data_IF_953248869877
#
_entry.id   IF_953248869877
#
_cell.length_a   1.000
_cell.length_b   1.000
_cell.length_c   1.000
_cell.angle_alpha   90.00
_cell.angle_beta   90.00
_cell.angle_gamma   90.00
#
_symmetry.space_group_name_H-M   'P 1'
#
loop_
_entity.id
_entity.type
_entity.pdbx_description
1 polymer ?
#
# COMPACT_ATOMS: atom_id res chain seq x y z
N UNK A 1 4.23 -9.90 31.78
CA UNK A 1 5.78 -9.81 31.05
C UNK A 1 5.41 -11.93 30.91
N UNK A 2 6.16 -11.82 29.68
CA UNK A 2 6.29 -12.80 28.46
C UNK A 2 7.82 -13.55 28.16
N UNK A 3 7.97 -14.84 27.55
CA UNK A 3 9.00 -15.07 27.45
C UNK A 3 9.39 -15.10 25.65
N UNK A 4 10.52 -14.17 25.32
CA UNK A 4 10.51 -14.41 24.28
C UNK A 4 10.93 -15.31 23.10
N UNK A 5 10.79 -15.37 22.46
CA UNK A 5 11.03 -16.30 20.85
C UNK A 5 12.11 -15.75 19.99
N UNK A 6 13.23 -16.48 19.70
CA UNK A 6 14.22 -16.74 18.69
C UNK A 6 14.26 -17.60 17.80
N UNK A 7 14.22 -18.02 16.64
CA UNK A 7 14.70 -19.38 16.05
C UNK A 7 13.13 -20.24 17.02
N UNK A 8 12.60 -19.88 17.19
CA UNK A 8 11.23 -20.48 18.08
C UNK A 8 11.75 -21.19 19.42
N UNK A 9 12.93 -20.71 19.89
CA UNK A 9 13.35 -21.30 21.09
C UNK A 9 12.92 -20.31 22.26
N UNK A 10 13.08 -20.35 23.16
CA UNK A 10 13.26 -19.05 24.34
C UNK A 10 14.29 -18.51 24.70
N UNK A 11 13.95 -17.53 24.90
CA UNK A 11 14.79 -15.97 24.85
C UNK A 11 14.54 -15.19 26.12
N UNK A 12 14.81 -13.92 26.16
CA UNK A 12 15.00 -12.93 27.21
C UNK A 12 13.59 -11.87 27.54
N UNK A 13 13.06 -12.20 28.61
CA UNK A 13 11.61 -11.46 28.99
C UNK A 13 11.18 -10.22 27.69
N UNK A 14 10.08 -10.19 27.91
CA UNK A 14 9.58 -9.22 27.28
C UNK A 14 8.10 -8.59 27.76
N UNK A 15 7.40 -7.49 27.63
CA UNK A 15 6.02 -7.47 28.00
C UNK A 15 5.32 -7.48 27.06
N UNK A 16 3.92 -8.49 26.46
CA UNK A 16 3.10 -8.63 25.81
C UNK A 16 2.72 -7.38 24.85
N UNK A 17 2.71 -6.09 25.47
CA UNK A 17 2.71 -4.92 24.63
C UNK A 17 3.86 -4.52 24.29
N UNK A 18 5.25 -4.88 24.33
CA UNK A 18 6.49 -4.65 23.18
C UNK A 18 6.32 -5.52 21.91
N UNK A 19 5.50 -6.53 21.83
CA UNK A 19 5.59 -7.56 21.12
C UNK A 19 4.67 -6.71 19.98
N UNK A 20 3.25 -6.48 20.84
CA UNK A 20 2.09 -5.53 19.81
C UNK A 20 2.99 -4.64 19.57
N UNK A 21 3.57 -3.75 19.95
CA UNK A 21 4.17 -2.60 19.44
C UNK A 21 4.60 -3.05 18.32
N UNK A 22 5.08 -4.31 17.91
CA UNK A 22 6.05 -4.14 16.73
C UNK A 22 4.92 -4.29 15.14
N UNK A 23 3.81 -5.16 16.07
CA UNK A 23 2.64 -4.97 14.94
C UNK A 23 1.94 -3.48 14.68
N UNK A 24 2.01 -2.82 15.62
CA UNK A 24 1.34 -1.51 15.51
C UNK A 24 2.30 -0.89 14.44
N UNK A 25 3.58 -1.21 14.81
CA UNK A 25 4.88 0.04 13.89
C UNK A 25 4.36 -0.56 12.43
N UNK A 26 4.36 -1.65 12.06
CA UNK A 26 4.09 -2.59 10.85
C UNK A 26 2.86 -1.72 10.25
N UNK A 27 1.45 -1.97 11.02
CA UNK A 27 0.97 -1.24 10.28
C UNK A 27 0.89 0.25 10.21
N UNK A 28 1.40 0.93 10.93
CA UNK A 28 1.27 2.38 10.88
C UNK A 28 2.77 3.08 9.25
N UNK A 29 3.76 1.92 9.37
CA UNK A 29 4.48 2.14 8.40
C UNK A 29 3.40 1.59 7.24
N UNK A 30 3.02 0.46 6.95
CA UNK A 30 2.11 -0.14 5.77
C UNK A 30 0.97 1.02 5.01
N UNK A 31 0.23 1.53 6.11
CA UNK A 31 -0.26 2.69 5.82
C UNK A 31 0.48 3.81 5.02
N UNK A 32 1.36 4.34 5.34
CA UNK A 32 2.34 5.67 4.89
C UNK A 32 2.86 5.08 3.56
N UNK A 33 2.99 3.66 3.23
CA UNK A 33 3.58 3.08 1.79
C UNK A 33 2.29 3.30 1.22
N UNK A 34 1.23 2.84 1.29
CA UNK A 34 -0.04 2.92 0.81
C UNK A 34 -0.39 4.49 0.45
N UNK A 35 -0.27 5.01 1.51
CA UNK A 35 -0.76 6.73 1.00
C UNK A 35 0.59 7.27 -0.28
N UNK A 36 1.52 6.82 0.11
CA UNK A 36 2.69 7.38 -1.17
C UNK A 36 2.72 7.34 -2.63
N UNK A 37 1.77 6.18 -2.45
CA UNK A 37 1.74 5.53 -3.85
C UNK A 37 0.56 6.35 -4.72
N UNK A 38 -0.48 7.00 -4.29
CA UNK A 38 -1.52 7.83 -4.54
C UNK A 38 -1.45 8.82 -5.09
N UNK A 39 -0.43 9.48 -5.31
CA UNK A 39 0.11 10.94 -5.95
C UNK A 39 0.41 10.02 -7.52
N UNK A 40 1.16 9.06 -7.91
CA UNK A 40 1.08 8.88 -9.04
C UNK A 40 -0.08 7.73 -9.88
N UNK A 41 -0.32 7.15 -8.87
CA UNK A 41 -2.14 6.50 -9.63
C UNK A 41 -3.25 7.66 -9.68
N UNK A 42 -2.70 8.96 -9.32
CA UNK A 42 -4.21 10.39 -9.44
C UNK A 42 -3.67 10.97 -10.96
N UNK A 43 -2.30 10.24 -11.68
CA UNK A 43 -1.60 10.79 -12.86
C UNK A 43 -2.70 10.18 -14.09
N UNK A 44 -3.69 10.74 -14.29
CA UNK A 44 -4.41 10.53 -15.88
C UNK A 44 -4.01 10.75 -17.42
N UNK A 45 -4.06 9.43 -17.67
CA UNK A 45 -3.54 9.26 -19.22
C UNK A 45 -4.53 10.03 -20.21
N UNK A 46 -5.10 10.47 -19.73
CA UNK A 46 -7.00 11.02 -20.37
C UNK A 46 -5.73 12.45 -21.57
N UNK A 47 -6.79 12.55 -22.63
CA UNK A 47 -5.60 13.60 -23.62
C UNK A 47 -4.19 13.73 -24.28
N UNK A 48 -4.03 12.08 -23.99
CA UNK A 48 -2.73 12.06 -24.61
C UNK A 48 -3.26 11.11 -25.91
N UNK A 49 -4.63 10.81 -26.12
CA UNK A 49 -5.58 10.33 -27.36
C UNK A 49 -4.60 9.23 -27.93
N UNK A 50 -4.68 8.97 -29.46
CA UNK A 50 -4.01 7.64 -29.84
C UNK A 50 -2.65 7.27 -29.68
N UNK A 51 -1.55 7.97 -29.10
CA UNK A 51 -0.33 7.83 -28.90
C UNK A 51 0.57 8.53 -28.18
N UNK A 52 0.01 9.59 -27.03
CA UNK A 52 0.15 10.46 -26.02
C UNK A 52 0.35 11.91 -27.24
N UNK A 53 0.42 12.42 -28.35
CA UNK A 53 1.01 13.42 -28.71
C UNK A 53 -0.50 14.54 -28.37
N UNK A 54 -1.53 14.03 -28.39
CA UNK A 54 -2.83 14.96 -27.88
C UNK A 54 -3.45 15.17 -29.12
N UNK A 55 -3.20 14.76 -30.22
CA UNK A 55 -3.92 14.82 -31.39
C UNK A 55 -5.46 14.76 -31.25
N UNK A 56 -6.01 15.59 -31.85
CA UNK A 56 -7.86 15.66 -31.66
C UNK A 56 -8.36 16.20 -30.94
N UNK A 57 -7.18 16.27 -29.57
CA UNK A 57 -7.97 17.04 -28.03
C UNK A 57 -7.42 18.34 -28.42
N UNK A 58 -8.62 19.09 -27.72
CA UNK A 58 -9.01 20.39 -27.46
C UNK A 58 -8.13 20.93 -26.65
N UNK A 59 -7.38 22.05 -26.92
CA UNK A 59 -6.26 22.79 -25.58
C UNK A 59 -6.96 22.83 -24.77
N UNK A 60 -6.71 22.47 -23.52
CA UNK A 60 -6.83 22.19 -22.10
C UNK A 60 -8.18 21.16 -21.82
N UNK A 61 -8.23 20.53 -22.49
CA UNK A 61 -9.51 18.90 -22.73
C UNK A 61 -8.80 18.19 -21.36
N UNK A 62 -7.08 17.73 -21.36
CA UNK A 62 -6.99 16.87 -20.20
C UNK A 62 -7.08 18.08 -18.90
N UNK A 63 -6.73 19.00 -18.84
CA UNK A 63 -6.79 19.61 -17.84
C UNK A 63 -8.19 19.55 -17.40
N UNK A 64 -8.70 20.02 -18.10
CA UNK A 64 -10.38 19.70 -17.42
C UNK A 64 -11.03 18.72 -17.03
N UNK A 65 -10.72 17.44 -17.94
CA UNK A 65 -10.99 16.52 -17.41
C UNK A 65 -10.71 15.74 -16.09
N UNK A 66 -9.46 16.11 -15.85
CA UNK A 66 -8.60 15.79 -14.12
C UNK A 66 -9.31 16.81 -13.39
N UNK A 67 -9.58 17.73 -13.94
CA UNK A 67 -10.66 18.72 -12.53
C UNK A 67 -11.91 18.18 -12.43
N UNK A 68 -12.88 17.78 -13.67
CA UNK A 68 -13.97 17.32 -13.37
C UNK A 68 -14.06 16.23 -12.91
N UNK A 69 -13.18 14.90 -12.87
CA UNK A 69 -13.05 13.94 -12.23
C UNK A 69 -12.55 14.58 -10.57
N UNK A 70 -11.72 14.93 -10.40
CA UNK A 70 -11.75 15.73 -8.71
C UNK A 70 -12.41 16.01 -8.26
N UNK A 71 -13.05 17.02 -8.83
CA UNK A 71 -14.42 17.41 -8.44
C UNK A 71 -15.79 16.03 -7.83
N UNK A 72 -15.92 15.24 -9.32
CA UNK A 72 -17.04 14.50 -8.86
C UNK A 72 -16.71 12.97 -7.79
N UNK A 73 -14.90 12.91 -8.11
CA UNK A 73 -14.79 11.82 -6.86
C UNK A 73 -14.35 12.46 -5.40
N UNK A 74 -13.91 13.82 -5.39
CA UNK A 74 -13.26 13.97 -4.33
C UNK A 74 -12.08 13.47 -4.61
N UNK A 75 -10.77 13.02 -5.30
CA UNK A 75 -9.82 12.35 -5.08
C UNK A 75 -9.20 13.61 -6.03
N UNK A 76 -7.56 13.48 -5.64
CA UNK A 76 -6.62 14.59 -6.12
C UNK A 76 -5.93 13.94 -7.41
N UNK A 77 -7.22 14.10 -8.19
CA UNK A 77 -6.60 14.17 -10.27
C UNK A 77 -5.89 14.36 -10.55
N UNK A 78 -5.31 14.32 -11.26
CA UNK A 78 -4.19 15.34 -12.31
C UNK A 78 -4.03 14.71 -13.82
N UNK A 79 -3.27 15.92 -14.57
CA UNK A 79 -2.96 15.24 -15.64
C UNK A 79 -1.26 15.00 -15.44
N UNK A 80 -1.44 13.44 -15.90
CA UNK A 80 -0.07 13.22 -16.32
C UNK A 80 0.98 14.13 -17.11
N UNK A 81 2.11 14.36 -16.72
CA UNK A 81 3.11 15.12 -17.01
C UNK A 81 3.83 14.68 -18.34
N UNK A 82 3.83 13.64 -18.83
CA UNK A 82 4.27 12.38 -20.04
C UNK A 82 2.67 11.70 -20.19
N UNK A 83 2.16 12.34 -21.43
CA UNK A 83 1.33 11.16 -21.55
C UNK A 83 1.89 10.07 -22.53
N UNK A 84 2.97 9.65 -23.19
CA UNK A 84 3.87 8.70 -23.39
C UNK A 84 4.06 7.73 -22.37
N UNK A 85 4.97 7.93 -21.36
CA UNK A 85 4.95 7.20 -20.30
C UNK A 85 3.14 6.71 -20.00
N UNK A 86 2.33 7.53 -19.41
CA UNK A 86 0.87 6.85 -18.97
C UNK A 86 0.27 6.52 -20.04
N UNK A 87 0.72 6.02 -21.71
CA UNK A 87 0.11 5.01 -22.35
C UNK A 87 0.78 3.88 -22.61
N UNK A 88 2.18 3.87 -22.52
CA UNK A 88 2.90 2.77 -22.98
C UNK A 88 3.39 1.66 -21.56
N UNK A 89 3.63 2.39 -20.36
CA UNK A 89 3.39 1.60 -19.52
C UNK A 89 2.58 1.61 -18.47
N UNK A 90 2.26 0.68 -17.36
CA UNK A 90 1.59 0.88 -15.87
C UNK A 90 2.43 1.12 -14.71
N UNK A 91 3.54 1.89 -14.51
CA UNK A 91 4.14 2.00 -13.71
C UNK A 91 3.81 1.73 -12.47
N UNK A 92 2.64 3.31 -12.12
CA UNK A 92 2.04 3.19 -11.33
C UNK A 92 1.42 2.30 -10.51
N UNK A 93 0.70 1.19 -11.48
CA UNK A 93 0.18 0.23 -11.02
C UNK A 93 0.79 -0.79 -9.93
N UNK A 94 2.05 -0.91 -11.27
CA UNK A 94 3.03 -1.82 -10.44
C UNK A 94 3.84 -1.29 -9.44
N UNK A 95 3.61 -0.24 -9.08
CA UNK A 95 4.45 0.23 -7.71
C UNK A 95 3.50 0.37 -6.41
N UNK A 96 2.38 0.50 -7.12
CA UNK A 96 1.04 0.92 -6.24
C UNK A 96 0.97 -0.58 -5.41
N UNK A 97 1.04 -2.12 -6.26
CA UNK A 97 0.65 -3.29 -5.72
C UNK A 97 2.00 -3.65 -5.07
N UNK A 98 3.42 -3.31 -5.19
CA UNK A 98 4.00 -3.46 -4.64
C UNK A 98 3.92 -3.08 -3.18
N UNK A 99 3.53 -1.99 -2.51
CA UNK A 99 2.97 -1.66 -1.41
C UNK A 99 1.81 -2.56 -0.70
N UNK A 100 1.19 -2.71 -1.63
CA UNK A 100 0.02 -3.87 -0.90
C UNK A 100 0.60 -4.88 -0.89
N UNK A 101 1.19 -5.49 -1.76
CA UNK A 101 2.25 -6.73 -1.04
C UNK A 101 3.03 -6.87 0.19
N UNK A 102 4.00 -5.46 0.28
CA UNK A 102 4.72 -5.47 1.46
C UNK A 102 3.34 -5.35 2.39
N UNK A 103 2.41 -4.82 2.79
CA UNK A 103 1.21 -4.30 3.72
C UNK A 103 0.86 -6.41 3.94
N UNK A 104 0.46 -6.97 2.69
CA UNK A 104 0.22 -8.19 3.04
C UNK A 104 1.24 -9.41 3.88
N UNK A 105 2.58 -8.85 3.32
CA UNK A 105 3.52 -9.33 4.16
C UNK A 105 3.60 -9.43 5.66
N UNK A 106 3.27 -8.21 5.84
CA UNK A 106 3.25 -7.56 7.07
C UNK A 106 1.96 -8.14 8.17
N UNK A 107 0.95 -8.46 7.19
CA UNK A 107 -0.51 -8.65 7.72
C UNK A 107 -0.33 -10.97 7.91
N UNK A 108 0.53 -11.39 7.31
CA UNK A 108 0.82 -12.79 6.96
C UNK A 108 1.41 -12.69 8.40
N UNK A 109 2.83 -11.75 8.67
CA UNK A 109 2.99 -12.44 9.87
C UNK A 109 2.82 -12.25 11.02
N UNK A 110 1.42 -11.18 11.42
CA UNK A 110 0.66 -10.21 12.31
C UNK A 110 -0.30 -11.88 12.86
N UNK A 111 -0.65 -12.14 11.79
CA UNK A 111 -1.49 -13.32 12.06
C UNK A 111 -0.89 -14.51 11.81
N UNK A 112 0.10 -15.20 11.89
CA UNK A 112 0.72 -16.26 12.08
C UNK A 112 1.15 -15.98 13.64
N UNK A 113 1.88 -15.01 13.90
CA UNK A 113 1.91 -14.68 15.83
C UNK A 113 0.99 -15.38 16.04
N UNK A 114 -0.29 -14.22 15.83
CA UNK A 114 -1.29 -14.53 17.20
C UNK A 114 -1.83 -16.30 16.85
N UNK A 115 -1.87 -17.01 15.39
CA UNK A 115 -2.33 -18.36 15.31
C UNK A 115 -1.39 -19.12 16.14
N UNK A 116 -0.08 -19.34 16.07
CA UNK A 116 0.85 -19.66 17.29
C UNK A 116 0.79 -19.33 18.85
N UNK A 117 0.90 -17.83 19.36
CA UNK A 117 0.20 -17.68 20.68
C UNK A 117 -1.02 -18.48 21.30
N UNK A 118 -2.00 -18.34 20.20
CA UNK A 118 -3.34 -18.91 20.75
C UNK A 118 -3.19 -20.21 20.25
N UNK A 119 -1.96 -20.83 20.09
CA UNK A 119 -2.46 -22.17 19.83
C UNK A 119 -2.68 -22.97 21.16
N UNK A 120 -2.97 -23.87 21.26
CA UNK A 120 -3.60 -25.21 22.71
C UNK A 120 -5.09 -25.53 22.41
N UNK A 121 -5.89 -25.69 23.49
CA UNK A 121 -5.80 -25.38 24.80
C UNK A 121 -4.20 -26.01 26.13
N UNK A 122 -4.43 -27.26 25.53
CA UNK A 122 -3.22 -28.10 26.33
C UNK A 122 -2.54 -28.50 25.80
N UNK A 123 -1.80 -28.21 24.27
CA UNK A 123 -0.32 -28.85 24.19
C UNK A 123 0.01 -27.74 22.70
N UNK A 124 -0.17 -26.61 23.58
CA UNK A 124 0.52 -25.14 22.36
C UNK A 124 0.82 -24.17 23.35
N UNK A 125 0.96 -23.32 22.80
CA UNK A 125 1.86 -22.17 23.57
C UNK A 125 0.72 -21.53 24.73
N UNK A 126 -0.45 -21.47 24.26
CA UNK A 126 -1.21 -21.01 25.40
C UNK A 126 -1.38 -19.45 25.79
N UNK A 127 -0.60 -18.63 25.16
CA UNK A 127 -0.65 -17.07 25.48
C UNK A 127 -1.48 -16.42 24.99
#
# INVERSE_FOLDING_TARGET
VKIGRTHLQDATPLTLGQEISGWVAQLAHGRRHVEQVLPHLCELALGGTAVGTGLNAPKGYAEGVARELAVITGLPFVTSPNKFEALASVDALVFAHGALKTLAASLMKIANDVRWLASGPRSGIGE
#
